data_IF_442810084711
#
_entry.id   IF_442810084711
#
_cell.length_a   1.000
_cell.length_b   1.000
_cell.length_c   1.000
_cell.angle_alpha   90.00
_cell.angle_beta   90.00
_cell.angle_gamma   90.00
#
_symmetry.space_group_name_H-M   'P 1'
#
loop_
_entity.id
_entity.type
_entity.pdbx_description
1 polymer ?
#
# COMPACT_ATOMS: atom_id res chain seq x y z
N UNK A 1 22.15 21.41 -10.44
CA UNK A 1 23.18 21.83 -9.55
C UNK A 1 24.61 21.11 -9.69
N UNK A 2 25.59 22.32 -8.99
CA UNK A 2 26.77 21.69 -8.58
C UNK A 2 27.45 21.50 -7.38
N UNK A 3 27.68 20.43 -7.10
CA UNK A 3 27.77 19.92 -5.11
C UNK A 3 29.26 19.50 -5.38
N UNK A 4 30.59 20.16 -4.10
CA UNK A 4 31.48 18.69 -3.78
C UNK A 4 30.75 18.35 -2.50
N UNK A 5 32.23 17.27 -2.23
CA UNK A 5 32.44 15.96 -1.14
C UNK A 5 33.04 16.51 -0.06
N UNK A 6 33.36 16.91 0.58
CA UNK A 6 33.83 17.75 1.78
C UNK A 6 34.95 16.10 2.29
N UNK A 7 36.42 15.79 1.90
CA UNK A 7 37.24 14.95 2.26
C UNK A 7 37.53 14.13 1.02
N UNK A 8 36.97 14.08 -0.16
CA UNK A 8 36.94 13.20 -1.70
C UNK A 8 38.40 13.73 -1.96
N UNK A 9 38.70 12.29 -2.27
CA UNK A 9 40.70 12.59 -2.96
C UNK A 9 40.13 13.50 -4.39
N UNK A 10 39.10 13.58 -5.39
CA UNK A 10 38.52 14.06 -6.15
C UNK A 10 37.80 15.62 -5.80
N UNK A 11 38.72 16.55 -6.30
CA UNK A 11 38.40 18.12 -6.66
C UNK A 11 37.03 18.49 -7.72
N UNK A 12 36.77 17.39 -8.25
CA UNK A 12 35.95 17.60 -9.32
C UNK A 12 34.53 17.70 -8.94
N UNK A 13 33.60 18.62 -9.06
CA UNK A 13 32.41 18.51 -8.65
C UNK A 13 31.54 17.77 -9.65
N UNK A 14 30.45 17.18 -8.50
CA UNK A 14 29.66 16.24 -8.47
C UNK A 14 28.26 17.21 -9.29
N UNK A 15 27.70 16.98 -10.48
CA UNK A 15 26.64 17.90 -11.29
C UNK A 15 25.38 16.90 -10.58
N UNK A 16 24.39 17.42 -9.90
CA UNK A 16 23.07 16.70 -9.63
C UNK A 16 21.98 17.38 -10.78
N UNK A 17 21.49 16.04 -12.05
CA UNK A 17 20.60 16.73 -12.41
C UNK A 17 19.35 16.60 -12.07
N UNK A 18 17.49 16.78 -12.59
CA UNK A 18 16.49 16.54 -12.65
C UNK A 18 16.85 15.00 -12.58
N UNK A 19 17.17 14.25 -13.47
CA UNK A 19 17.46 12.52 -14.03
C UNK A 19 18.27 11.66 -12.56
N UNK A 20 19.00 12.82 -11.41
CA UNK A 20 19.36 11.88 -10.44
C UNK A 20 18.26 12.22 -9.07
N UNK A 21 17.05 13.23 -9.08
CA UNK A 21 16.39 13.46 -8.46
C UNK A 21 15.48 12.13 -8.13
N UNK A 22 15.02 11.65 -6.81
CA UNK A 22 14.31 10.46 -6.37
C UNK A 22 13.18 10.83 -5.61
N UNK A 23 13.28 12.17 -4.61
CA UNK A 23 12.05 12.16 -3.50
C UNK A 23 12.83 13.46 -3.26
N UNK A 24 11.41 14.56 -2.65
CA UNK A 24 11.87 15.56 -2.00
C UNK A 24 10.18 15.29 -0.73
N UNK A 25 11.34 16.22 0.77
CA UNK A 25 10.31 15.86 1.91
C UNK A 25 10.43 17.13 2.43
N UNK A 26 9.80 17.26 3.87
CA UNK A 26 9.64 18.74 4.33
C UNK A 26 11.42 19.43 4.70
N UNK A 27 12.43 18.55 4.70
CA UNK A 27 13.60 19.46 5.40
C UNK A 27 14.53 19.22 3.93
N UNK A 28 14.39 18.05 2.70
CA UNK A 28 15.28 18.48 1.65
C UNK A 28 14.67 17.38 0.61
N UNK A 29 15.65 17.72 -0.35
CA UNK A 29 15.96 16.59 -1.31
C UNK A 29 16.78 15.90 -1.61
N UNK A 30 16.34 14.36 -2.03
CA UNK A 30 17.40 13.43 -2.30
C UNK A 30 17.75 13.43 -3.58
N UNK A 31 18.46 13.22 -4.15
CA UNK A 31 19.20 12.88 -5.23
C UNK A 31 20.54 11.45 -5.33
N UNK A 32 20.34 10.94 -6.57
CA UNK A 32 21.24 9.64 -6.82
C UNK A 32 21.95 9.31 -7.98
N UNK A 33 23.48 9.43 -8.22
CA UNK A 33 24.23 8.99 -8.40
C UNK A 33 25.78 8.45 -8.18
N UNK A 34 26.06 7.49 -9.19
CA UNK A 34 26.62 6.64 -8.65
C UNK A 34 27.00 5.88 -7.70
N UNK A 35 25.64 5.20 -7.14
CA UNK A 35 25.53 4.57 -6.32
C UNK A 35 25.21 5.31 -4.85
N UNK A 36 25.50 7.09 -4.90
CA UNK A 36 25.42 7.29 -4.04
C UNK A 36 23.81 8.38 -3.69
N UNK A 37 23.65 8.51 -2.39
CA UNK A 37 22.61 8.83 -2.46
C UNK A 37 22.56 10.60 -1.47
N UNK A 38 22.64 11.63 -2.07
CA UNK A 38 22.56 12.77 -1.59
C UNK A 38 21.40 13.39 -1.09
N UNK A 39 21.35 13.72 0.40
CA UNK A 39 20.49 14.63 0.68
C UNK A 39 20.59 16.21 1.04
N UNK A 40 19.82 16.68 0.24
CA UNK A 40 20.09 18.32 0.03
C UNK A 40 19.13 19.05 0.72
N UNK A 41 19.64 19.73 2.10
CA UNK A 41 18.27 20.63 2.62
C UNK A 41 18.04 21.87 1.57
N UNK A 42 16.53 21.77 2.04
CA UNK A 42 15.86 22.98 1.90
C UNK A 42 16.74 24.16 2.18
N UNK A 43 16.94 24.39 3.44
CA UNK A 43 17.22 25.46 3.99
C UNK A 43 18.25 24.53 4.76
N UNK A 44 19.69 25.09 4.42
CA UNK A 44 20.72 24.84 4.81
C UNK A 44 21.68 25.08 6.31
N UNK A 45 21.07 26.13 6.99
CA UNK A 45 20.74 25.83 8.40
C UNK A 45 19.97 25.17 9.03
N UNK A 46 19.53 24.33 8.29
CA UNK A 46 18.13 23.18 9.64
C UNK A 46 19.59 22.09 9.17
N UNK A 47 20.75 21.53 8.43
CA UNK A 47 21.48 21.19 8.55
C UNK A 47 21.93 20.36 9.62
N UNK A 48 21.89 19.10 9.79
CA UNK A 48 22.25 18.55 11.30
C UNK A 48 24.17 18.88 11.09
N UNK A 49 24.47 19.45 12.70
CA UNK A 49 25.85 19.36 12.70
C UNK A 49 26.95 18.21 11.75
N UNK A 50 27.89 18.78 12.37
CA UNK A 50 29.09 17.85 11.62
C UNK A 50 29.55 16.82 12.50
N UNK A 51 29.43 17.03 14.36
CA UNK A 51 29.67 16.58 15.17
C UNK A 51 28.53 15.44 15.29
N UNK A 52 27.20 15.78 14.77
CA UNK A 52 26.07 14.37 15.29
C UNK A 52 26.30 13.36 13.96
N UNK A 53 27.06 14.22 12.64
CA UNK A 53 27.58 13.18 11.61
C UNK A 53 28.35 11.55 12.37
N UNK A 54 29.33 12.46 13.02
CA UNK A 54 30.35 12.17 13.72
C UNK A 54 29.52 10.55 15.02
N UNK A 55 28.83 11.20 15.72
CA UNK A 55 28.24 10.27 16.79
C UNK A 55 27.39 9.26 15.96
N UNK A 56 26.34 9.61 14.95
CA UNK A 56 25.85 8.69 14.08
C UNK A 56 27.02 7.51 13.67
N UNK A 57 27.89 8.13 13.06
CA UNK A 57 29.04 6.89 12.74
C UNK A 57 29.33 5.64 13.10
N UNK A 58 29.26 5.77 14.47
CA UNK A 58 29.13 4.68 15.51
C UNK A 58 28.20 3.15 15.11
N UNK A 59 27.34 3.62 14.32
CA UNK A 59 26.06 2.43 14.29
C UNK A 59 27.10 1.55 13.02
N UNK A 60 27.09 0.42 13.36
CA UNK A 60 27.42 -0.87 12.58
C UNK A 60 26.48 -1.48 11.83
N UNK A 61 25.62 -1.26 12.03
CA UNK A 61 24.53 -2.00 10.96
C UNK A 61 24.24 -1.28 9.97
N UNK A 62 24.72 -2.67 8.75
CA UNK A 62 24.92 -2.07 7.55
C UNK A 62 23.10 -2.02 6.92
N UNK A 63 22.33 -2.01 7.32
CA UNK A 63 20.98 -1.49 6.79
C UNK A 63 20.64 -0.11 7.63
N UNK A 64 21.58 0.42 8.33
CA UNK A 64 20.98 1.79 9.01
C UNK A 64 21.82 2.45 7.82
N UNK A 65 21.18 3.49 7.07
CA UNK A 65 21.65 4.31 6.21
C UNK A 65 21.65 5.65 6.20
N UNK A 66 22.95 5.67 7.14
CA UNK A 66 23.22 7.03 8.00
C UNK A 66 23.89 7.62 6.76
N UNK A 67 24.31 9.16 7.60
CA UNK A 67 24.73 10.12 7.12
C UNK A 67 27.02 9.53 6.59
N UNK A 68 27.21 10.16 5.73
CA UNK A 68 28.43 9.42 5.45
C UNK A 68 29.71 10.56 5.67
N UNK A 69 29.42 11.54 4.42
CA UNK A 69 30.06 12.91 4.16
C UNK A 69 29.35 14.15 4.11
N UNK A 70 30.02 15.20 4.05
CA UNK A 70 29.47 16.93 4.21
C UNK A 70 29.33 16.88 2.83
N UNK A 71 28.12 16.98 2.15
CA UNK A 71 28.02 18.07 1.29
C UNK A 71 28.35 19.64 0.90
N UNK A 72 28.40 20.28 0.28
CA UNK A 72 29.21 21.81 0.39
C UNK A 72 28.60 22.16 -1.12
N UNK A 73 28.28 23.57 -1.16
CA UNK A 73 28.34 24.40 -2.20
C UNK A 73 29.25 24.32 -3.19
N UNK A 74 29.07 25.48 -3.82
CA UNK A 74 30.65 26.26 -4.51
C UNK A 74 31.26 26.95 -4.04
N UNK A 75 30.34 27.64 -2.93
CA UNK A 75 31.59 28.80 -1.88
C UNK A 75 31.76 27.98 -0.50
N UNK A 76 31.69 26.67 -0.61
CA UNK A 76 32.06 25.30 0.49
C UNK A 76 31.26 25.81 1.81
N UNK A 77 30.15 26.11 1.54
CA UNK A 77 29.07 26.02 2.46
C UNK A 77 28.68 24.71 2.69
N UNK A 78 28.51 24.20 4.21
CA UNK A 78 27.84 23.23 3.67
C UNK A 78 25.85 23.15 3.53
N UNK A 79 25.79 22.14 2.57
CA UNK A 79 24.22 22.28 2.11
C UNK A 79 23.78 20.90 2.44
N UNK A 80 24.38 19.89 2.83
CA UNK A 80 23.76 18.43 2.56
C UNK A 80 25.03 17.00 3.09
N UNK A 81 24.74 15.97 2.91
CA UNK A 81 25.27 15.02 3.22
C UNK A 81 24.82 14.23 1.78
N UNK A 82 25.94 13.09 1.88
CA UNK A 82 26.29 11.84 1.10
C UNK A 82 25.69 10.66 2.21
N UNK A 83 24.95 9.88 1.26
CA UNK A 83 24.58 8.34 2.41
C UNK A 83 24.81 6.82 0.74
N UNK A 84 24.70 5.98 1.65
CA UNK A 84 24.56 4.48 0.52
C UNK A 84 22.95 4.89 -0.30
N UNK A 85 23.25 4.82 -0.96
CA UNK A 85 22.00 4.28 -1.62
C UNK A 85 21.53 2.91 -2.00
N UNK A 86 20.22 2.89 -1.28
CA UNK A 86 19.34 1.45 -1.76
C UNK A 86 18.51 1.57 -2.58
N UNK A 87 18.68 0.30 -3.70
CA UNK A 87 18.22 0.37 -4.67
C UNK A 87 17.05 -0.78 -4.46
N UNK A 88 16.42 -0.97 -5.64
CA UNK A 88 15.03 -1.69 -5.80
C UNK A 88 14.28 -2.23 -4.56
N UNK A 89 13.98 -1.27 -3.85
CA UNK A 89 12.92 -1.07 -2.15
C UNK A 89 11.54 -0.79 -2.92
N UNK A 90 10.91 -1.79 -1.87
CA UNK A 90 9.30 -0.75 -1.68
C UNK A 90 9.44 0.06 -0.15
N UNK A 91 8.68 1.38 0.24
CA UNK A 91 8.83 2.04 1.18
C UNK A 91 7.58 1.08 2.30
N UNK A 92 8.29 0.72 3.54
CA UNK A 92 7.17 -0.10 4.47
C UNK A 92 5.78 0.05 4.45
N UNK A 93 4.94 1.07 4.24
CA UNK A 93 3.64 1.15 4.17
C UNK A 93 3.43 0.79 3.00
N UNK A 94 4.30 0.47 2.12
CA UNK A 94 3.51 -0.55 0.45
C UNK A 94 3.15 -1.74 1.02
N UNK A 95 4.03 -2.18 1.56
CA UNK A 95 3.51 -3.80 2.49
C UNK A 95 2.63 -4.08 3.17
N UNK A 96 1.92 -3.29 3.98
CA UNK A 96 0.79 -3.41 4.52
C UNK A 96 -0.42 -3.70 4.04
N UNK A 97 -1.15 -3.24 3.11
CA UNK A 97 -2.42 -3.62 2.50
C UNK A 97 -2.33 -5.32 2.20
N UNK A 98 -3.30 -5.60 2.24
CA UNK A 98 -3.61 -7.53 2.26
C UNK A 98 -3.26 -7.56 0.60
N UNK A 99 -4.15 -6.27 -0.06
CA UNK A 99 -3.73 -6.69 -1.51
C UNK A 99 -2.52 -6.45 -1.94
N UNK A 100 -1.57 -5.77 -1.83
CA UNK A 100 -0.51 -6.19 -2.05
C UNK A 100 0.14 -7.21 -1.77
N UNK A 101 0.15 -7.99 -0.26
CA UNK A 101 0.46 -9.24 -0.10
C UNK A 101 0.13 -10.17 -1.25
N UNK A 102 -0.99 -10.37 -1.05
CA UNK A 102 -1.43 -11.38 -2.37
C UNK A 102 -1.16 -11.49 -3.63
N UNK A 103 -0.59 -9.99 -4.13
CA UNK A 103 -0.27 -9.67 -5.60
C UNK A 103 1.41 -10.42 -5.58
N UNK A 104 2.00 -10.29 -4.52
CA UNK A 104 3.71 -10.44 -3.82
C UNK A 104 3.95 -11.80 -3.66
N UNK A 105 2.80 -12.63 -3.29
CA UNK A 105 3.16 -13.51 -2.41
C UNK A 105 3.65 -13.59 -0.58
N UNK A 106 3.64 -12.45 -0.86
CA UNK A 106 4.46 -12.34 1.01
C UNK A 106 3.24 -12.56 1.75
N UNK A 107 3.47 -13.87 2.74
CA UNK A 107 3.30 -14.45 3.77
C UNK A 107 3.72 -13.70 5.29
N UNK A 108 2.93 -14.58 6.35
CA UNK A 108 3.01 -14.00 7.74
C UNK A 108 4.23 -14.34 7.89
N UNK A 109 4.92 -15.69 7.21
CA UNK A 109 6.24 -15.94 8.02
C UNK A 109 7.21 -15.15 7.81
N UNK A 110 7.09 -14.56 6.03
CA UNK A 110 8.18 -13.33 5.36
C UNK A 110 8.18 -12.12 6.24
N UNK A 111 6.32 -11.85 6.96
CA UNK A 111 6.37 -10.29 7.75
C UNK A 111 6.93 -10.77 9.08
N UNK A 112 7.09 -11.69 9.76
CA UNK A 112 7.56 -11.95 11.05
C UNK A 112 9.32 -11.93 10.99
N UNK A 113 9.89 -12.38 9.99
CA UNK A 113 11.17 -12.17 10.02
C UNK A 113 11.46 -11.03 9.60
N UNK A 114 10.96 -10.16 9.03
CA UNK A 114 11.52 -8.55 8.41
C UNK A 114 11.06 -7.82 10.06
N UNK A 115 10.16 -8.42 10.51
CA UNK A 115 10.03 -7.24 12.36
C UNK A 115 10.84 -7.65 13.39
N UNK A 116 11.56 -9.00 13.06
CA UNK A 116 12.63 -9.34 13.91
C UNK A 116 13.90 -8.98 13.68
N UNK A 117 13.56 -8.69 12.38
CA UNK A 117 15.00 -7.73 11.65
C UNK A 117 15.20 -6.44 12.48
N UNK A 118 13.99 -5.89 12.01
CA UNK A 118 13.90 -4.25 12.63
C UNK A 118 13.98 -4.17 14.24
N UNK A 119 13.73 -5.43 15.22
CA UNK A 119 13.32 -5.34 16.38
C UNK A 119 15.50 -5.58 16.73
N UNK A 120 15.99 -6.32 15.96
CA UNK A 120 17.81 -6.45 16.00
C UNK A 120 17.95 -5.73 16.04
N UNK A 121 17.89 -4.71 14.60
CA UNK A 121 18.51 -3.17 14.34
C UNK A 121 18.18 -2.27 15.75
N UNK A 122 17.16 -2.00 15.52
CA UNK A 122 16.45 -0.78 16.81
C UNK A 122 17.01 -1.35 18.07
N UNK A 123 17.46 -2.72 18.91
CA UNK A 123 18.70 -2.86 19.72
C UNK A 123 20.11 -3.01 19.82
N UNK A 124 20.29 -3.04 18.50
CA UNK A 124 21.37 -2.34 17.91
C UNK A 124 22.01 -0.90 18.45
N UNK A 125 20.51 -0.32 17.80
CA UNK A 125 21.08 1.24 17.94
C UNK A 125 21.13 1.40 19.51
N UNK A 126 20.06 0.81 20.43
CA UNK A 126 20.28 1.54 21.52
C UNK A 126 21.22 0.86 22.18
N UNK A 127 22.25 -0.10 21.70
CA UNK A 127 23.41 -0.07 22.75
C UNK A 127 24.65 0.64 22.30
N UNK A 128 24.26 1.40 21.44
CA UNK A 128 25.45 2.88 21.08
C UNK A 128 25.39 4.16 21.78
N UNK A 129 25.73 3.99 22.94
CA UNK A 129 26.05 5.26 23.56
C UNK A 129 24.12 5.83 24.09
N UNK A 130 23.31 4.86 24.05
CA UNK A 130 22.05 5.37 24.53
C UNK A 130 21.33 5.96 23.41
N UNK A 131 21.48 5.70 21.93
CA UNK A 131 20.86 6.16 20.70
C UNK A 131 19.85 6.10 21.01
N UNK A 132 18.69 7.25 20.01
CA UNK A 132 17.09 6.66 20.55
C UNK A 132 17.19 6.71 19.00
N UNK A 133 15.67 6.11 18.35
CA UNK A 133 15.63 6.47 16.69
C UNK A 133 14.08 7.51 16.79
N UNK A 134 13.96 7.48 18.01
CA UNK A 134 12.47 8.73 18.17
C UNK A 134 11.70 8.58 17.31
N UNK A 135 11.87 8.99 16.15
CA UNK A 135 10.40 9.06 14.89
C UNK A 135 10.39 8.09 13.65
N UNK A 136 10.69 6.48 14.33
CA UNK A 136 10.70 5.16 13.69
C UNK A 136 9.29 5.16 13.01
N UNK A 137 8.67 5.86 12.60
CA UNK A 137 7.66 5.97 11.37
C UNK A 137 7.81 5.06 10.33
N UNK A 138 6.53 4.57 9.58
CA UNK A 138 6.56 3.75 8.80
C UNK A 138 7.02 4.62 7.13
N UNK A 139 7.33 5.87 7.42
CA UNK A 139 7.88 6.05 5.93
C UNK A 139 9.82 6.07 6.30
N UNK A 140 9.88 6.21 7.24
CA UNK A 140 11.32 5.76 7.58
C UNK A 140 12.16 4.72 7.52
N UNK A 141 11.15 3.57 6.63
CA UNK A 141 12.25 2.44 6.30
C UNK A 141 11.57 1.98 5.19
N UNK A 142 12.54 1.15 4.03
CA UNK A 142 12.37 0.51 3.09
C UNK A 142 12.48 -0.99 3.11
N UNK A 143 11.77 -1.76 2.26
CA UNK A 143 12.09 -3.23 2.51
C UNK A 143 13.05 -3.36 1.13
N UNK A 144 13.67 -4.48 0.66
CA UNK A 144 13.89 -5.01 0.03
C UNK A 144 13.03 -5.65 -0.99
N UNK A 145 13.47 -5.31 -2.62
CA UNK A 145 11.69 -6.16 -3.63
C UNK A 145 11.92 -7.67 -3.07
N UNK A 146 12.66 -8.74 -2.65
CA UNK A 146 13.13 -10.00 -2.46
C UNK A 146 12.54 -10.01 -0.88
N UNK A 147 12.05 -9.05 0.07
CA UNK A 147 11.52 -9.25 1.44
C UNK A 147 12.66 -9.65 2.44
N UNK A 148 13.98 -9.77 1.77
CA UNK A 148 15.16 -10.19 3.20
C UNK A 148 15.77 -8.87 4.08
N UNK A 149 15.14 -8.11 3.60
CA UNK A 149 15.99 -6.74 4.63
C UNK A 149 15.31 -5.55 4.63
N UNK A 150 15.20 -5.27 5.56
CA UNK A 150 14.68 -3.74 6.31
C UNK A 150 15.69 -2.47 6.31
N UNK A 151 15.67 -1.32 5.45
CA UNK A 151 16.13 -0.67 5.38
C UNK A 151 16.18 0.73 6.56
N UNK A 152 16.84 1.55 7.27
CA UNK A 152 16.52 2.51 8.38
C UNK A 152 17.32 3.60 7.38
N UNK A 153 16.24 4.61 7.06
CA UNK A 153 16.63 5.61 6.65
C UNK A 153 15.85 7.10 7.32
N UNK A 154 16.50 8.04 7.06
CA UNK A 154 16.24 9.23 7.63
C UNK A 154 16.51 9.31 9.51
N UNK A 155 17.93 9.12 9.21
CA UNK A 155 18.80 8.38 10.28
C UNK A 155 19.50 10.01 10.59
N UNK A 156 19.55 10.75 10.09
CA UNK A 156 19.83 12.39 11.01
C UNK A 156 18.48 12.92 11.89
N UNK A 157 17.60 12.21 12.12
CA UNK A 157 16.25 12.74 12.85
C UNK A 157 16.66 11.89 14.58
N UNK A 158 17.77 10.89 14.60
CA UNK A 158 17.71 10.58 15.76
C UNK A 158 18.70 11.17 16.50
N UNK A 159 17.82 10.63 18.27
CA UNK A 159 18.20 11.53 19.23
C UNK A 159 20.00 10.66 19.57
N UNK A 160 21.01 11.57 19.99
CA UNK A 160 22.31 11.25 19.76
C UNK A 160 22.91 11.68 21.52
N UNK A 161 23.72 11.37 22.01
CA UNK A 161 24.24 11.72 23.28
C UNK A 161 24.22 13.32 23.28
N UNK A 162 24.67 13.94 22.43
CA UNK A 162 25.04 15.63 22.38
C UNK A 162 24.15 16.18 21.71
N UNK A 163 22.74 15.64 20.63
CA UNK A 163 21.61 16.13 19.97
C UNK A 163 20.71 15.74 19.80
N UNK A 164 19.51 16.19 21.06
CA UNK A 164 18.53 15.96 21.12
C UNK A 164 17.62 15.70 19.53
N UNK A 165 16.33 14.57 19.58
CA UNK A 165 15.28 14.80 18.48
C UNK A 165 14.61 15.79 18.64
N UNK A 166 13.98 16.51 17.45
CA UNK A 166 13.57 17.40 17.34
C UNK A 166 12.15 17.34 16.83
N UNK A 167 11.73 16.00 16.77
CA UNK A 167 10.67 15.71 16.10
C UNK A 167 10.17 14.26 15.95
N UNK A 168 9.13 13.79 16.86
CA UNK A 168 8.34 12.34 15.83
C UNK A 168 6.92 12.63 15.79
N UNK A 169 6.20 11.88 14.17
CA UNK A 169 5.26 11.71 14.34
C UNK A 169 4.22 11.75 15.22
N UNK A 170 2.62 12.19 15.43
CA UNK A 170 2.01 11.96 16.10
C UNK A 170 1.12 10.46 16.42
N UNK A 171 1.48 10.15 14.97
CA UNK A 171 0.46 8.91 15.02
C UNK A 171 1.33 7.61 15.88
N UNK A 172 3.00 7.85 15.68
CA UNK A 172 3.79 6.92 16.73
C UNK A 172 4.23 7.48 18.15
N UNK A 173 3.79 8.57 18.68
CA UNK A 173 4.62 8.88 19.55
C UNK A 173 3.64 8.12 20.73
N UNK A 174 4.44 7.86 21.70
CA UNK A 174 3.76 7.38 23.13
C UNK A 174 3.30 8.63 23.46
N UNK A 175 1.71 9.32 23.91
CA UNK A 175 1.44 10.09 24.42
C UNK A 175 1.55 10.25 26.27
N UNK A 176 1.81 8.97 26.59
CA UNK A 176 2.01 9.03 28.00
C UNK A 176 3.10 9.10 28.35
N UNK A 177 4.02 9.10 27.56
CA UNK A 177 5.41 9.54 27.98
C UNK A 177 6.11 10.63 27.71
N UNK A 178 6.11 11.81 27.99
CA UNK A 178 7.03 13.28 27.52
C UNK A 178 8.26 13.04 27.00
N UNK A 179 8.99 11.95 27.78
CA UNK A 179 10.52 11.91 27.37
C UNK A 179 10.71 11.11 26.08
N UNK A 180 11.52 10.89 25.34
CA UNK A 180 12.33 9.60 24.57
C UNK A 180 13.36 8.84 25.41
N UNK A 181 12.52 7.73 25.15
CA UNK A 181 13.47 6.47 25.47
C UNK A 181 13.58 5.63 24.97
N UNK A 182 14.40 4.39 25.22
CA UNK A 182 14.17 3.31 24.51
C UNK A 182 12.61 2.48 24.75
N UNK A 183 12.12 2.37 25.28
CA UNK A 183 10.36 2.04 25.73
C UNK A 183 9.80 2.89 25.16
N UNK A 184 9.96 4.20 24.72
CA UNK A 184 9.32 5.08 23.21
C UNK A 184 9.62 4.55 22.52
N UNK A 185 10.59 4.31 22.00
CA UNK A 185 11.01 3.61 20.48
C UNK A 185 10.00 2.18 20.29
N UNK A 186 10.56 1.46 21.62
CA UNK A 186 9.39 0.18 21.19
C UNK A 186 8.44 0.34 21.30
N UNK A 187 7.72 1.40 21.90
CA UNK A 187 6.29 1.94 21.29
C UNK A 187 5.94 1.98 20.11
N UNK A 188 6.75 2.77 19.74
CA UNK A 188 7.00 3.11 18.07
C UNK A 188 6.93 2.02 17.38
N UNK A 189 7.69 1.45 17.60
CA UNK A 189 8.07 -0.06 16.93
C UNK A 189 6.71 -0.81 17.15
N UNK A 190 6.19 -0.93 18.13
CA UNK A 190 5.04 -1.92 18.57
C UNK A 190 3.73 -1.41 17.62
N UNK A 191 3.40 -0.34 17.04
CA UNK A 191 2.74 0.27 16.20
C UNK A 191 2.84 -0.08 15.00
N UNK A 192 3.82 0.19 14.49
CA UNK A 192 4.80 -0.09 12.92
C UNK A 192 4.82 -1.77 12.69
N UNK A 193 5.26 -2.37 13.93
CA UNK A 193 4.80 -4.17 13.54
C UNK A 193 3.54 -4.48 13.74
N UNK A 194 2.75 -3.90 14.29
CA UNK A 194 1.25 -4.16 14.38
C UNK A 194 0.40 -4.08 13.20
N UNK A 195 0.67 -2.84 12.76
CA UNK A 195 0.20 -2.43 10.97
C UNK A 195 0.98 -3.43 10.20
N UNK A 196 2.28 -3.59 9.92
CA UNK A 196 2.92 -5.02 9.60
C UNK A 196 2.04 -6.29 9.44
N UNK A 197 1.71 -6.54 10.47
CA UNK A 197 0.67 -8.04 10.64
C UNK A 197 -0.92 -7.37 10.53
N UNK A 198 -1.06 -6.84 10.15
CA UNK A 198 -2.76 -6.76 10.54
C UNK A 198 -3.25 -5.61 8.69
N UNK A 199 -2.02 -4.97 8.64
CA UNK A 199 -2.75 -3.86 7.79
C UNK A 199 -3.22 -2.24 7.96
N UNK A 200 -3.48 -2.54 9.67
CA UNK A 200 -4.04 -0.94 10.10
C UNK A 200 -3.75 -0.45 11.20
N UNK A 201 -3.24 0.32 11.90
CA UNK A 201 -2.80 0.64 12.62
C UNK A 201 -3.47 0.66 14.09
N UNK A 202 -3.05 0.68 15.03
CA UNK A 202 -3.39 -0.13 16.40
C UNK A 202 -4.52 0.72 16.94
N UNK A 203 -4.49 1.83 16.66
CA UNK A 203 -5.62 2.69 17.40
C UNK A 203 -6.59 3.42 16.45
N UNK A 204 -6.47 3.33 15.08
CA UNK A 204 -7.47 3.41 13.57
C UNK A 204 -8.69 2.60 13.59
N UNK A 205 -9.72 2.46 12.83
CA UNK A 205 -11.03 2.05 13.09
C UNK A 205 -12.14 3.09 14.13
N UNK A 206 -13.24 2.68 14.12
CA UNK A 206 -14.39 3.36 14.39
C UNK A 206 -14.90 3.11 15.94
N UNK A 207 -14.84 4.17 16.72
CA UNK A 207 -15.98 3.81 18.18
C UNK A 207 -16.70 4.81 18.33
N UNK A 208 -17.59 4.38 19.33
CA UNK A 208 -18.95 5.57 19.05
C UNK A 208 -18.96 6.98 19.64
N UNK A 209 -17.75 7.27 20.37
CA UNK A 209 -17.66 8.18 21.41
C UNK A 209 -16.22 8.53 21.26
N UNK A 210 -15.21 7.83 20.81
CA UNK A 210 -13.82 8.39 20.73
C UNK A 210 -13.56 8.05 19.23
N UNK A 211 -13.45 9.77 18.81
CA UNK A 211 -12.92 9.38 17.20
C UNK A 211 -11.91 9.57 16.98
N UNK A 212 -10.68 10.74 17.81
CA UNK A 212 -9.51 11.13 17.59
C UNK A 212 -8.43 9.39 17.70
N UNK A 213 -7.86 9.65 16.64
CA UNK A 213 -6.51 8.69 16.94
C UNK A 213 -5.81 8.60 18.22
N UNK A 214 -5.21 10.53 18.64
CA UNK A 214 -4.74 10.66 19.82
C UNK A 214 -5.64 10.51 20.99
N UNK A 215 -6.31 10.67 20.64
CA UNK A 215 -7.54 10.52 22.12
C UNK A 215 -7.59 9.05 22.23
N UNK A 216 -7.84 7.98 21.48
CA UNK A 216 -7.98 6.48 21.55
C UNK A 216 -6.33 6.07 22.05
N UNK A 217 -5.29 6.66 21.73
CA UNK A 217 -3.68 6.35 22.21
C UNK A 217 -3.89 6.39 23.69
N UNK A 218 -4.68 7.58 24.46
CA UNK A 218 -4.56 8.40 25.50
C UNK A 218 -5.68 7.29 26.50
N UNK A 219 -6.48 7.21 25.84
CA UNK A 219 -7.97 5.86 26.20
C UNK A 219 -7.36 4.72 26.62
N UNK A 220 -5.87 3.82 25.76
CA UNK A 220 -5.77 2.79 25.63
C UNK A 220 -6.70 1.86 24.86
N UNK A 221 -6.87 2.45 24.15
CA UNK A 221 -8.23 1.80 22.79
C UNK A 221 -8.00 1.59 21.86
N UNK A 222 -7.56 0.10 21.35
CA UNK A 222 -6.45 -0.45 20.59
C UNK A 222 -8.44 -1.03 19.66
N UNK A 223 -7.48 -1.09 18.35
CA UNK A 223 -8.71 -1.27 17.51
C UNK A 223 -8.97 -3.29 17.75
N UNK A 224 -8.67 -3.79 18.34
CA UNK A 224 -8.83 -4.95 19.25
C UNK A 224 -9.70 -4.98 20.59
N UNK A 225 -9.70 -4.32 20.87
CA UNK A 225 -11.03 -3.60 21.59
C UNK A 225 -12.22 -3.62 21.45
N UNK A 226 -13.26 -4.76 22.15
CA UNK A 226 -14.82 -5.06 21.26
C UNK A 226 -15.79 -4.04 21.05
N UNK A 227 -15.27 -3.13 21.59
CA UNK A 227 -16.37 -1.54 21.53
C UNK A 227 -15.72 -0.90 19.63
N UNK A 228 -14.64 -1.26 19.33
CA UNK A 228 -13.96 -1.05 17.90
C UNK A 228 -14.09 -1.99 16.81
N UNK A 229 -14.49 -0.78 16.12
CA UNK A 229 -15.38 -1.55 14.70
C UNK A 229 -13.76 -1.22 13.43
N UNK A 230 -13.28 -2.17 12.86
CA UNK A 230 -12.15 -1.86 11.96
C UNK A 230 -12.77 -2.75 10.45
N UNK A 231 -12.15 -2.10 9.26
CA UNK A 231 -12.00 -2.83 7.68
C UNK A 231 -12.13 -3.98 7.98
N UNK A 232 -13.09 -4.64 7.39
CA UNK A 232 -12.78 -6.40 7.09
C UNK A 232 -11.67 -6.87 5.86
N UNK A 233 -10.96 -5.64 5.24
CA UNK A 233 -10.11 -5.58 4.57
C UNK A 233 -8.75 -6.47 5.05
N UNK A 234 -8.46 -5.90 6.36
CA UNK A 234 -7.79 -6.39 7.25
C UNK A 234 -7.20 -7.39 7.72
N UNK A 235 -6.02 -7.96 7.90
CA UNK A 235 -5.84 -9.19 8.23
C UNK A 235 -6.56 -9.61 9.76
N UNK A 236 -6.81 -10.80 9.59
CA UNK A 236 -7.34 -11.37 11.41
C UNK A 236 -5.94 -11.73 11.99
N UNK A 237 -6.32 -11.42 13.24
CA UNK A 237 -5.69 -10.98 14.79
C UNK A 237 -4.74 -12.21 14.86
N UNK A 238 -5.41 -13.54 14.41
CA UNK A 238 -4.83 -14.88 14.79
C UNK A 238 -3.13 -15.06 14.44
N UNK A 239 -3.18 -13.95 12.64
CA UNK A 239 -1.46 -14.25 11.97
C UNK A 239 -0.52 -13.70 12.91
N UNK A 240 -1.00 -13.02 14.06
CA UNK A 240 0.22 -12.48 14.92
C UNK A 240 0.73 -13.67 15.98
N UNK A 241 1.82 -13.88 16.33
CA UNK A 241 2.20 -14.86 16.83
C UNK A 241 2.30 -14.47 18.87
N UNK A 242 1.44 -15.35 18.88
CA UNK A 242 0.67 -15.04 20.89
C UNK A 242 1.95 -14.04 21.68
N UNK A 243 3.20 -14.26 21.11
CA UNK A 243 4.40 -13.48 22.01
C UNK A 243 3.96 -11.92 21.87
N UNK A 244 3.55 -11.95 20.10
CA UNK A 244 3.33 -10.41 20.32
C UNK A 244 1.86 -9.81 20.25
N UNK A 245 1.16 -10.99 20.74
CA UNK A 245 -0.13 -10.65 20.86
C UNK A 245 -0.42 -10.14 22.40
N UNK A 246 0.49 -10.92 22.91
CA UNK A 246 0.42 -10.36 24.34
C UNK A 246 1.17 -9.25 24.83
N UNK A 247 2.19 -8.82 24.02
CA UNK A 247 2.75 -7.78 24.04
C UNK A 247 1.95 -6.80 23.47
N UNK A 248 1.52 -6.46 22.35
CA UNK A 248 0.41 -5.09 21.84
C UNK A 248 -0.53 -5.18 23.10
N UNK A 249 -1.20 -6.19 23.79
CA UNK A 249 -2.36 -6.24 24.89
C UNK A 249 -1.55 -5.18 26.23
N UNK A 250 -0.46 -5.91 26.46
CA UNK A 250 0.67 -5.12 27.55
C UNK A 250 0.24 -3.19 27.25
N UNK A 251 0.96 -3.22 25.84
CA UNK A 251 1.49 -1.83 25.32
C UNK A 251 0.33 -0.88 25.30
N UNK A 252 -0.70 -1.50 24.19
CA UNK A 252 -1.94 -0.60 23.88
C UNK A 252 -3.42 -0.88 24.49
N UNK A 253 -3.17 -1.50 25.11
CA UNK A 253 -4.65 -2.11 26.00
C UNK A 253 -4.35 -1.93 27.89
N UNK A 254 -2.91 -2.22 28.17
CA UNK A 254 -3.07 -2.20 29.66
C UNK A 254 -2.29 -1.16 30.34
N UNK A 255 -1.56 -0.59 29.37
CA UNK A 255 -0.88 0.87 28.98
C UNK A 255 0.70 0.40 29.70
N UNK A 256 1.55 -0.73 29.75
CA UNK A 256 2.31 -1.19 30.18
C UNK A 256 3.74 -0.18 28.92
N UNK A 257 4.71 -0.65 29.19
CA UNK A 257 5.64 -0.24 28.72
C UNK A 257 6.66 -1.76 28.82
N UNK A 258 6.98 -2.07 27.76
CA UNK A 258 8.04 -3.02 27.80
C UNK A 258 8.51 -3.22 26.73
N UNK A 259 9.93 -3.85 26.64
CA UNK A 259 10.57 -4.39 25.25
C UNK A 259 9.96 -5.46 24.93
N UNK A 260 9.90 -5.43 23.21
CA UNK A 260 9.49 -6.60 22.45
C UNK A 260 9.85 -8.05 22.83
N UNK A 261 9.01 -9.41 22.60
CA UNK A 261 9.45 -10.38 22.99
C UNK A 261 10.54 -10.82 21.99
N UNK A 262 11.37 -11.80 23.07
CA UNK A 262 12.90 -12.24 22.66
C UNK A 262 12.80 -13.68 22.43
N UNK A 263 13.69 -14.16 21.70
CA UNK A 263 13.90 -15.71 21.73
C UNK A 263 13.18 -16.34 20.08
N UNK A 264 13.01 -17.78 20.08
CA UNK A 264 12.35 -18.44 18.88
C UNK A 264 10.84 -18.15 18.85
N UNK A 265 10.40 -17.11 17.98
CA UNK A 265 8.91 -17.13 18.16
C UNK A 265 8.64 -17.31 16.43
N UNK A 266 7.85 -18.66 16.96
CA UNK A 266 7.39 -19.58 15.67
C UNK A 266 5.78 -18.58 15.23
N UNK A 267 5.92 -18.44 13.58
CA UNK A 267 4.54 -17.96 12.89
C UNK A 267 3.53 -19.19 13.35
N UNK A 268 2.10 -18.82 13.99
CA UNK A 268 1.30 -19.84 13.78
C UNK A 268 0.62 -19.73 12.37
N UNK A 269 1.24 -21.10 11.95
CA UNK A 269 0.34 -21.81 10.55
C UNK A 269 -1.10 -21.29 11.21
N UNK A 270 -1.70 -20.86 10.51
CA UNK A 270 -3.05 -21.12 10.92
C UNK A 270 -3.35 -21.87 9.50
N UNK A 271 -3.51 -23.26 9.99
CA UNK A 271 -4.15 -24.29 8.46
C UNK A 271 -5.34 -23.57 7.96
N UNK A 272 -5.45 -23.38 6.69
CA UNK A 272 -6.53 -22.59 6.53
C UNK A 272 -7.77 -24.25 6.53
N UNK A 273 -8.34 -24.17 7.45
CA UNK A 273 -9.31 -25.23 8.02
C UNK A 273 -10.42 -24.31 6.50
N UNK A 274 -10.61 -25.08 6.01
CA UNK A 274 -11.87 -24.71 5.17
C UNK A 274 -12.87 -26.07 6.02
N UNK A 275 -13.20 -25.08 6.66
CA UNK A 275 -14.29 -25.40 7.49
C UNK A 275 -15.61 -25.94 6.77
N UNK A 276 -15.55 -27.14 6.15
CA UNK A 276 -16.73 -27.44 5.57
C UNK A 276 -17.82 -27.45 6.62
N UNK A 277 -18.50 -26.71 6.38
CA UNK A 277 -19.82 -25.89 7.08
C UNK A 277 -20.93 -26.98 7.05
N UNK A 278 -20.46 -28.31 8.11
CA UNK A 278 -21.46 -29.21 8.04
C UNK A 278 -22.73 -28.89 8.62
N UNK A 279 -23.63 -28.40 8.07
CA UNK A 279 -24.80 -28.06 8.82
C UNK A 279 -24.96 -26.79 9.80
N UNK A 280 -25.50 -26.17 10.03
CA UNK A 280 -26.03 -24.95 10.67
C UNK A 280 -26.96 -24.64 10.04
N UNK A 281 -28.11 -24.44 11.50
CA UNK A 281 -29.56 -24.67 10.98
C UNK A 281 -29.96 -23.31 9.98
N UNK A 282 -28.85 -22.65 10.32
CA UNK A 282 -29.39 -20.67 10.24
C UNK A 282 -28.58 -20.66 8.46
N UNK A 283 -28.01 -21.75 7.29
CA UNK A 283 -27.28 -21.57 6.37
C UNK A 283 -27.41 -23.17 5.33
N UNK A 284 -28.34 -23.28 4.72
CA UNK A 284 -29.06 -24.06 3.36
C UNK A 284 -27.09 -23.73 2.37
N UNK A 285 -26.33 -24.31 1.76
CA UNK A 285 -25.17 -24.37 1.38
C UNK A 285 -25.53 -25.00 -0.22
N UNK A 286 -26.31 -24.74 -1.07
CA UNK A 286 -26.33 -25.78 -2.84
C UNK A 286 -25.52 -25.10 -3.39
N UNK A 287 -24.70 -25.86 -4.08
CA UNK A 287 -23.66 -26.19 -4.91
C UNK A 287 -24.22 -26.06 -5.99
N UNK A 288 -24.19 -24.65 -7.07
CA UNK A 288 -25.52 -24.63 -8.35
C UNK A 288 -24.58 -24.79 -9.50
N UNK A 289 -23.05 -24.49 -9.75
CA UNK A 289 -22.13 -25.23 -10.82
C UNK A 289 -20.75 -25.51 -10.46
N UNK A 290 -20.23 -26.57 -10.95
CA UNK A 290 -18.78 -27.38 -11.21
C UNK A 290 -18.15 -26.33 -12.29
N UNK A 291 -17.10 -26.02 -12.55
CA UNK A 291 -16.42 -26.14 -13.35
C UNK A 291 -14.90 -26.50 -13.36
N UNK A 292 -14.36 -26.76 -14.57
CA UNK A 292 -12.90 -27.55 -14.42
C UNK A 292 -12.02 -26.99 -14.56
N UNK A 293 -11.85 -25.21 -13.79
CA UNK A 293 -11.30 -24.37 -14.38
C UNK A 293 -11.82 -23.26 -12.64
N UNK A 294 -10.57 -22.51 -12.35
CA UNK A 294 -10.41 -21.54 -11.57
C UNK A 294 -11.76 -19.98 -12.19
N UNK A 295 -12.58 -20.17 -10.90
CA UNK A 295 -13.29 -19.25 -11.20
C UNK A 295 -12.70 -17.92 -11.02
N UNK A 296 -12.73 -16.66 -12.18
CA UNK A 296 -11.62 -15.34 -11.76
C UNK A 296 -13.21 -14.48 -11.63
N UNK A 297 -13.95 -14.05 -12.09
CA UNK A 297 -15.18 -13.78 -12.16
C UNK A 297 -16.68 -14.54 -12.29
N UNK A 298 -17.35 -13.61 -11.00
CA UNK A 298 -19.10 -14.21 -11.52
C UNK A 298 -19.88 -13.60 -11.34
N UNK A 299 -20.64 -13.11 -12.38
CA UNK A 299 -21.65 -12.16 -12.18
C UNK A 299 -23.04 -12.46 -12.59
N UNK A 300 -24.45 -12.21 -11.89
CA UNK A 300 -25.47 -12.10 -12.01
C UNK A 300 -26.51 -11.43 -12.18
N UNK A 301 -27.19 -11.53 -13.66
CA UNK A 301 -27.75 -10.07 -13.93
C UNK A 301 -29.09 -10.24 -14.16
N UNK A 302 -30.26 -10.08 -13.78
CA UNK A 302 -31.52 -10.39 -14.39
C UNK A 302 -31.81 -11.71 -14.02
N UNK A 303 -31.49 -12.75 -13.69
CA UNK A 303 -31.32 -14.11 -13.83
C UNK A 303 -30.28 -15.07 -14.76
N UNK A 304 -29.33 -14.60 -15.20
CA UNK A 304 -28.63 -14.90 -16.29
C UNK A 304 -27.35 -14.81 -15.39
N UNK A 305 -26.71 -15.77 -15.39
CA UNK A 305 -25.44 -16.27 -14.41
C UNK A 305 -24.57 -16.24 -15.73
N UNK A 306 -23.22 -15.20 -15.57
CA UNK A 306 -21.91 -15.42 -16.55
C UNK A 306 -20.89 -15.62 -15.28
N UNK A 307 -19.94 -16.70 -15.20
CA UNK A 307 -18.58 -17.20 -15.34
C UNK A 307 -17.50 -16.95 -16.21
N UNK A 308 -16.75 -16.19 -15.90
CA UNK A 308 -15.61 -15.73 -16.31
C UNK A 308 -14.62 -17.61 -15.90
N UNK A 309 -13.93 -17.99 -15.97
CA UNK A 309 -13.21 -19.09 -15.70
C UNK A 309 -11.77 -18.96 -16.55
N UNK A 310 -10.95 -19.49 -15.85
CA UNK A 310 -9.64 -19.33 -16.58
C UNK A 310 -9.68 -20.39 -17.31
N UNK A 311 -9.70 -20.82 -18.19
CA UNK A 311 -10.66 -21.78 -18.93
C UNK A 311 -11.80 -21.15 -20.33
N UNK A 312 -12.27 -20.38 -20.63
CA UNK A 312 -13.01 -19.50 -21.06
C UNK A 312 -14.45 -18.86 -20.21
N UNK A 313 -15.56 -18.28 -20.83
CA UNK A 313 -16.80 -17.79 -20.54
C UNK A 313 -17.48 -18.75 -20.55
N UNK A 314 -18.22 -19.18 -19.02
CA UNK A 314 -19.59 -19.47 -19.32
C UNK A 314 -20.98 -19.37 -19.22
N UNK A 315 -22.28 -19.06 -19.78
CA UNK A 315 -23.25 -18.94 -19.27
C UNK A 315 -24.12 -20.02 -18.65
N UNK A 316 -24.26 -19.62 -17.02
CA UNK A 316 -25.31 -21.06 -16.39
C UNK A 316 -23.68 -22.15 -16.74
N UNK A 317 -23.72 -23.53 -17.00
CA UNK A 317 -22.93 -24.68 -16.71
C UNK A 317 -22.45 -24.44 -18.55
N UNK A 318 -22.67 -23.63 -19.25
CA UNK A 318 -22.38 -24.15 -20.85
C UNK A 318 -20.92 -22.97 -21.28
N UNK A 319 -20.14 -23.75 -21.72
CA UNK A 319 -19.07 -22.73 -22.11
C UNK A 319 -19.74 -22.01 -23.83
N UNK A 320 -19.46 -21.03 -23.58
CA UNK A 320 -20.07 -20.24 -24.60
C UNK A 320 -18.76 -19.24 -25.45
N UNK A 321 -17.81 -19.45 -24.87
CA UNK A 321 -16.37 -18.54 -25.61
C UNK A 321 -15.04 -19.04 -25.22
N UNK A 322 -14.21 -19.08 -25.48
CA UNK A 322 -12.39 -19.20 -24.90
C UNK A 322 -11.78 -18.31 -24.74
N UNK A 323 -10.67 -18.52 -24.24
CA UNK A 323 -9.62 -17.95 -23.78
C UNK A 323 -9.45 -16.61 -23.95
N UNK A 324 -9.28 -16.08 -24.65
CA UNK A 324 -9.48 -14.93 -25.60
C UNK A 324 -10.24 -13.54 -24.84
N UNK A 325 -10.74 -14.17 -23.99
CA UNK A 325 -12.39 -13.04 -23.19
C UNK A 325 -11.84 -12.69 -22.14
N UNK A 326 -10.69 -12.97 -21.24
CA UNK A 326 -10.35 -12.99 -19.96
C UNK A 326 -10.46 -11.11 -19.94
N UNK A 327 -9.73 -10.25 -20.42
CA UNK A 327 -9.62 -8.87 -20.17
C UNK A 327 -10.76 -7.90 -20.78
N UNK A 328 -12.29 -8.91 -21.23
CA UNK A 328 -13.36 -8.42 -21.28
C UNK A 328 -14.12 -7.98 -20.38
N UNK A 329 -14.55 -6.77 -20.83
CA UNK A 329 -15.82 -6.45 -19.66
C UNK A 329 -16.97 -7.09 -20.12
N UNK A 330 -18.40 -7.25 -19.33
CA UNK A 330 -19.11 -8.15 -19.92
C UNK A 330 -20.49 -7.22 -19.75
N UNK A 331 -21.60 -7.16 -20.44
CA UNK A 331 -22.77 -6.96 -20.23
C UNK A 331 -23.47 -7.64 -21.03
N UNK A 332 -24.94 -7.64 -20.29
CA UNK A 332 -26.25 -8.54 -20.64
C UNK A 332 -27.17 -7.80 -20.86
N UNK A 333 -27.62 -8.04 -22.04
CA UNK A 333 -28.75 -7.48 -23.02
C UNK A 333 -30.21 -7.73 -21.67
N UNK A 334 -31.13 -6.45 -21.73
CA UNK A 334 -32.54 -6.88 -20.77
C UNK A 334 -33.36 -7.11 -21.67
N UNK A 335 -33.72 -7.47 -22.62
CA UNK A 335 -34.93 -8.15 -22.97
C UNK A 335 -34.50 -9.47 -23.08
N UNK A 336 -33.39 -10.03 -23.60
CA UNK A 336 -33.40 -11.50 -24.23
C UNK A 336 -31.94 -12.29 -23.65
N UNK A 337 -31.33 -11.33 -22.59
CA UNK A 337 -30.10 -12.00 -21.26
C UNK A 337 -28.97 -12.12 -22.69
N UNK A 338 -29.09 -11.76 -23.57
CA UNK A 338 -27.93 -12.00 -24.60
C UNK A 338 -26.24 -11.69 -23.82
N UNK A 339 -25.52 -12.27 -23.92
CA UNK A 339 -24.51 -12.13 -23.38
C UNK A 339 -23.00 -11.15 -24.43
N UNK A 340 -23.04 -10.19 -23.97
CA UNK A 340 -21.71 -9.37 -25.13
C UNK A 340 -21.12 -9.07 -23.85
N UNK A 341 -20.01 -9.58 -24.58
CA UNK A 341 -18.07 -9.28 -24.57
C UNK A 341 -17.69 -7.75 -25.46
N UNK A 342 -17.19 -7.02 -24.21
CA UNK A 342 -16.66 -5.94 -24.76
C UNK A 342 -15.24 -5.26 -24.25
N UNK A 343 -14.40 -4.62 -25.17
CA UNK A 343 -13.29 -4.95 -25.39
C UNK A 343 -12.79 -3.31 -25.85
N UNK A 344 -11.59 -2.94 -25.69
CA UNK A 344 -10.70 -2.19 -26.15
C UNK A 344 -9.74 -2.43 -27.55
N UNK A 345 -9.99 -2.57 -28.32
CA UNK A 345 -8.84 -2.55 -29.51
C UNK A 345 -8.76 -1.49 -30.49
N UNK A 346 -7.75 -1.35 -30.59
CA UNK A 346 -6.98 0.16 -31.43
C UNK A 346 -7.67 1.18 -30.75
N UNK A 347 -8.16 1.63 -29.65
CA UNK A 347 -8.44 2.98 -29.08
C UNK A 347 -10.48 3.15 -29.52
N UNK A 348 -10.88 1.85 -29.89
CA UNK A 348 -12.18 1.95 -30.47
C UNK A 348 -12.96 1.02 -29.59
N UNK A 349 -14.23 0.90 -29.27
CA UNK A 349 -15.16 -0.43 -29.11
C UNK A 349 -15.04 -1.74 -29.86
N UNK A 350 -14.77 -2.75 -29.24
CA UNK A 350 -14.53 -3.81 -30.07
C UNK A 350 -16.13 -4.73 -29.19
N UNK A 351 -17.11 -5.26 -30.02
CA UNK A 351 -17.99 -6.09 -29.44
C UNK A 351 -18.13 -7.64 -29.87
N UNK A 352 -18.18 -8.35 -29.18
CA UNK A 352 -18.85 -9.36 -29.80
C UNK A 352 -20.25 -10.23 -28.71
N UNK A 353 -21.27 -10.39 -29.31
CA UNK A 353 -22.00 -11.41 -28.78
C UNK A 353 -21.71 -13.07 -29.13
N UNK A 354 -21.32 -13.35 -27.62
CA UNK A 354 -21.43 -14.24 -27.71
C UNK A 354 -21.94 -15.56 -26.89
N UNK A 355 -22.95 -14.93 -27.12
CA UNK A 355 -24.69 -15.97 -26.67
C UNK A 355 -25.11 -16.70 -28.04
N UNK A 356 -24.21 -16.00 -29.08
CA UNK A 356 -24.69 -16.76 -30.39
C UNK A 356 -25.76 -16.00 -31.17
N UNK A 357 -26.28 -14.63 -30.96
CA UNK A 357 -26.66 -13.69 -31.54
C UNK A 357 -25.73 -12.70 -32.36
N UNK A 358 -26.33 -11.83 -33.37
CA UNK A 358 -25.49 -11.04 -34.16
C UNK A 358 -24.49 -10.22 -33.19
N UNK A 359 -23.34 -9.75 -33.61
CA UNK A 359 -22.89 -8.96 -32.48
C UNK A 359 -23.45 -7.13 -32.66
N UNK A 360 -23.25 -6.52 -31.91
CA UNK A 360 -23.39 -5.09 -32.19
C UNK A 360 -22.84 -4.83 -33.03
N UNK A 361 -23.07 -3.55 -33.92
CA UNK A 361 -22.46 -2.68 -34.94
C UNK A 361 -21.94 -1.39 -33.49
N UNK A 362 -21.17 -0.70 -34.31
CA UNK A 362 -20.80 0.53 -33.77
C UNK A 362 -19.14 0.93 -33.43
N UNK A 363 -19.04 2.27 -34.15
CA UNK A 363 -17.47 2.40 -34.53
C UNK A 363 -17.11 4.07 -33.23
N UNK A 364 -17.20 3.18 -32.10
CA UNK A 364 -17.43 3.99 -31.04
C UNK A 364 -15.80 4.13 -30.15
N UNK A 365 -15.42 5.04 -29.97
CA UNK A 365 -13.90 6.01 -29.75
C UNK A 365 -14.40 5.26 -28.09
N UNK A 366 -12.95 4.99 -27.41
CA UNK A 366 -12.62 4.43 -25.98
C UNK A 366 -11.20 4.78 -25.82
N UNK A 367 -11.28 5.42 -24.42
CA UNK A 367 -9.99 5.67 -23.89
C UNK A 367 -10.12 4.87 -22.39
N UNK A 368 -10.79 4.45 -21.93
CA UNK A 368 -10.48 3.50 -21.13
C UNK A 368 -12.23 3.33 -20.26
N UNK A 369 -12.34 2.02 -19.72
CA UNK A 369 -13.75 1.41 -19.91
C UNK A 369 -13.89 1.13 -18.28
N UNK A 370 -14.80 0.66 -17.57
CA UNK A 370 -15.19 -0.27 -16.51
C UNK A 370 -17.09 -1.08 -16.55
N UNK A 371 -16.95 -1.75 -15.83
CA UNK A 371 -17.97 -2.65 -15.73
C UNK A 371 -18.73 -2.22 -14.42
N UNK A 372 -19.69 -2.24 -13.91
CA UNK A 372 -20.26 -2.99 -12.59
C UNK A 372 -21.70 -3.37 -12.54
N UNK A 373 -22.49 -4.31 -11.90
CA UNK A 373 -23.54 -4.61 -12.18
C UNK A 373 -24.32 -5.13 -12.99
N UNK A 374 -23.10 -5.56 -14.36
CA UNK A 374 -23.41 -5.92 -15.71
C UNK A 374 -23.33 -4.76 -16.45
N UNK A 375 -23.18 -3.59 -16.17
CA UNK A 375 -23.30 -2.48 -16.92
C UNK A 375 -22.17 -1.81 -17.50
N UNK A 376 -21.61 -1.57 -18.56
CA UNK A 376 -20.94 -0.86 -18.91
C UNK A 376 -20.13 0.61 -18.71
N UNK A 377 -19.48 1.01 -18.38
CA UNK A 377 -18.97 2.28 -18.82
C UNK A 377 -18.04 2.60 -19.69
N UNK A 378 -18.21 3.39 -20.79
CA UNK A 378 -17.01 4.01 -21.25
C UNK A 378 -16.35 5.52 -21.23
N UNK A 379 -15.18 6.18 -20.95
CA UNK A 379 -14.56 7.95 -21.50
C UNK A 379 -14.14 7.88 -22.22
N UNK A 380 -14.69 8.59 -22.86
CA UNK A 380 -14.25 9.26 -24.09
C UNK A 380 -13.68 10.86 -24.21
N UNK A 381 -12.21 11.10 -24.01
CA UNK A 381 -11.82 12.78 -23.56
C UNK A 381 -12.97 12.68 -22.30
N UNK A 382 -13.92 13.89 -22.43
CA UNK A 382 -14.10 14.65 -20.93
C UNK A 382 -15.92 13.92 -21.01
N UNK A 383 -16.18 12.90 -21.66
CA UNK A 383 -17.73 12.13 -21.46
C UNK A 383 -17.41 10.85 -20.81
N UNK A 384 -18.19 10.54 -19.54
CA UNK A 384 -18.59 9.25 -19.10
C UNK A 384 -19.54 9.08 -19.92
N UNK A 385 -19.74 7.75 -20.45
CA UNK A 385 -20.95 7.21 -20.88
C UNK A 385 -21.78 5.71 -20.69
N UNK A 386 -22.71 5.58 -20.32
CA UNK A 386 -22.79 4.39 -20.31
C UNK A 386 -23.36 3.29 -21.33
N UNK A 387 -23.07 2.16 -21.24
CA UNK A 387 -23.36 1.31 -23.07
C UNK A 387 -24.68 0.82 -22.87
N UNK A 388 -26.01 1.62 -23.30
CA UNK A 388 -27.28 1.05 -23.21
C UNK A 388 -27.07 -0.19 -24.80
N UNK A 389 -27.47 -1.44 -24.38
CA UNK A 389 -27.65 -1.94 -25.68
C UNK A 389 -29.33 -2.46 -25.66
N UNK A 390 -29.73 -1.75 -26.98
CA UNK A 390 -30.88 -1.86 -27.68
C UNK A 390 -30.88 -2.79 -28.42
N UNK A 391 -32.08 -3.79 -27.84
CA UNK A 391 -32.72 -5.29 -29.17
C UNK A 391 -33.61 -4.85 -30.27
N UNK A 392 -33.54 -5.02 -30.98
CA UNK A 392 -33.95 -4.37 -32.39
C UNK A 392 -34.44 -5.71 -33.09
N UNK A 393 -35.78 -6.73 -32.54
CA UNK A 393 -35.35 -7.99 -33.58
C UNK A 393 -34.51 -8.91 -33.16
N UNK A 394 -33.47 -9.90 -34.47
CA UNK A 394 -32.50 -9.99 -33.62
C UNK A 394 -31.24 -9.52 -33.79
N UNK A 395 -31.14 -8.37 -33.95
CA UNK A 395 -29.89 -7.72 -33.94
C UNK A 395 -30.08 -6.72 -32.36
N UNK A 396 -28.81 -6.04 -32.45
CA UNK A 396 -28.16 -5.73 -30.98
C UNK A 396 -27.81 -4.44 -31.18
N UNK A 397 -28.00 -3.27 -31.19
CA UNK A 397 -27.85 -1.98 -31.42
C UNK A 397 -26.97 -1.42 -30.04
N UNK A 398 -25.35 -0.77 -29.89
CA UNK A 398 -25.19 -0.07 -29.02
C UNK A 398 -25.37 1.55 -28.94
N UNK A 399 -25.57 1.80 -28.34
CA UNK A 399 -26.02 3.53 -27.83
C UNK A 399 -25.37 3.73 -26.81
N UNK A 400 -24.30 5.16 -26.54
CA UNK A 400 -23.82 5.41 -25.48
C UNK A 400 -24.72 6.40 -24.73
N UNK A 401 -25.25 6.55 -23.59
CA UNK A 401 -25.67 7.22 -22.49
C UNK A 401 -24.63 8.44 -21.69
N UNK A 402 -25.25 9.29 -22.29
CA UNK A 402 -24.23 9.99 -21.06
C UNK A 402 -24.20 10.26 -19.81
N UNK A 403 -23.52 9.81 -18.77
CA UNK A 403 -23.48 9.87 -17.21
C UNK A 403 -23.24 10.98 -16.66
N UNK A 404 -22.08 11.56 -17.35
CA UNK A 404 -21.12 12.66 -16.75
C UNK A 404 -19.77 13.54 -17.26
N UNK A 405 -19.72 14.80 -17.35
CA UNK A 405 -18.46 15.11 -17.86
C UNK A 405 -17.05 14.74 -16.60
N UNK A 406 -16.25 14.11 -17.02
CA UNK A 406 -15.25 14.11 -16.23
C UNK A 406 -13.83 14.99 -16.54
N UNK A 407 -12.67 14.98 -15.91
CA UNK A 407 -11.42 15.43 -16.68
C UNK A 407 -11.02 14.53 -17.12
N UNK A 408 -10.62 15.10 -18.93
CA UNK A 408 -10.20 14.01 -19.66
C UNK A 408 -8.66 13.43 -19.29
N UNK A 409 -7.52 14.28 -19.10
CA UNK A 409 -6.32 13.58 -18.84
C UNK A 409 -6.13 13.36 -17.33
N UNK A 410 -7.22 13.15 -16.33
CA UNK A 410 -7.13 13.45 -14.70
C UNK A 410 -7.83 12.37 -14.09
N UNK A 411 -8.32 11.98 -15.13
CA UNK A 411 -9.27 10.19 -15.03
C UNK A 411 -8.69 9.08 -15.01
N UNK A 412 -9.60 8.15 -13.99
CA UNK A 412 -9.22 6.53 -14.05
C UNK A 412 -10.41 6.07 -13.79
N UNK A 413 -10.77 5.19 -14.87
CA UNK A 413 -11.94 4.16 -14.18
C UNK A 413 -11.66 2.96 -13.69
N UNK A 414 -12.56 2.08 -12.42
CA UNK A 414 -12.00 1.37 -11.93
C UNK A 414 -13.72 0.50 -11.71
N UNK A 415 -13.82 -0.66 -11.63
CA UNK A 415 -14.85 -1.81 -11.55
C UNK A 415 -15.85 -0.82 -10.48
N UNK A 416 -16.62 -0.02 -10.75
CA UNK A 416 -17.69 0.83 -10.15
C UNK A 416 -17.26 1.78 -9.05
N UNK A 417 -15.84 2.84 -9.81
CA UNK A 417 -15.39 3.50 -9.18
C UNK A 417 -14.71 4.54 -10.60
N UNK A 418 -15.04 5.95 -10.10
CA UNK A 418 -14.52 7.11 -10.71
C UNK A 418 -13.46 7.50 -10.12
N UNK A 419 -11.89 7.77 -10.22
CA UNK A 419 -10.91 8.44 -9.81
C UNK A 419 -11.21 9.62 -10.66
N UNK A 420 -11.13 10.85 -9.75
CA UNK A 420 -10.79 12.11 -10.79
C UNK A 420 -9.75 13.08 -9.94
N UNK A 421 -8.35 13.31 -10.33
CA UNK A 421 -8.14 14.25 -9.75
C UNK A 421 -8.27 16.06 -10.25
N UNK A 422 -8.71 16.86 -9.67
CA UNK A 422 -9.15 17.71 -9.59
C UNK A 422 -8.29 18.79 -8.67
N UNK A 423 -7.45 19.35 -9.23
CA UNK A 423 -6.34 20.78 -9.20
C UNK A 423 -5.51 19.86 -7.75
N UNK A 424 -4.99 18.50 -7.48
CA UNK A 424 -4.18 18.05 -7.02
C UNK A 424 -5.01 17.08 -5.73
N UNK A 425 -6.34 17.21 -5.74
CA UNK A 425 -7.47 16.40 -4.97
C UNK A 425 -7.98 15.25 -5.58
N UNK A 426 -7.90 14.43 -5.42
CA UNK A 426 -8.11 13.06 -5.91
C UNK A 426 -9.57 13.01 -5.42
N UNK A 427 -10.57 12.95 -6.29
CA UNK A 427 -12.02 12.42 -5.91
C UNK A 427 -12.79 11.26 -6.46
N UNK A 428 -13.17 10.67 -5.50
CA UNK A 428 -14.38 8.99 -5.88
C UNK A 428 -15.48 9.59 -6.34
N UNK A 429 -16.34 9.02 -7.48
CA UNK A 429 -17.19 9.18 -7.57
C UNK A 429 -17.21 7.33 -6.98
N UNK A 430 -18.63 6.71 -6.74
CA UNK A 430 -18.93 5.32 -6.76
C UNK A 430 -19.87 4.97 -7.04
N UNK A 431 -20.35 3.99 -7.88
CA UNK A 431 -21.55 3.55 -9.12
C UNK A 431 -22.51 2.65 -8.03
#
# INVERSE_FOLDING_TARGET
MEVLIKGSSSSRPVKLSKNNFIASGGEGSIYVKGGTAFKIYTNPKAMIPHAKIGELSVITSPNVIKPERIVLDKKQHPIGYTMKHVSDTYALCQIFPKAFRDRTGMDTDTVLKLIQKMQTTISNIHKNQGMLQVDGNEMNYLVDKKFKDVYFIDVDSYETLSFPATAIMESIRDWHNPKFSQLTDWFSFAIVSFQMFIGIHPFKGKHKSIKGMKDRMLANMPVFHKDVSFPKVCLPFDVIPQAYKDWYKALFFEGKRLPPPSGNIQTVVIPVIIQTITGNEDFEITEMFEYNSNVIRFLSVDGTRVTLAANGLYVGNKLVADKDIKNSHIAVTPLTSQVISVKIENGNLSLSNVSGGSSPEGNISVQDMMSYKGRVFIKNQDLLSELNFVEMGKNVHVVPKHVANVMENATKLFDGVVIQNILGSFMASIF
#
